data_IF_630511972762
#
_entry.id   IF_630511972762
#
_cell.length_a   1.000
_cell.length_b   1.000
_cell.length_c   1.000
_cell.angle_alpha   90.00
_cell.angle_beta   90.00
_cell.angle_gamma   90.00
#
_symmetry.space_group_name_H-M   'P 1'
#
loop_
_entity.id
_entity.type
_entity.pdbx_description
1 polymer ?
#
# COMPACT_ATOMS: atom_id res chain seq x y z
N UNK A 1 30.77 13.82 30.91
CA UNK A 1 29.74 13.33 30.09
C UNK A 1 29.56 14.23 28.39
N UNK A 2 29.31 13.09 27.69
CA UNK A 2 29.10 13.39 26.15
C UNK A 2 27.54 14.25 26.43
N UNK A 3 27.51 15.48 25.72
CA UNK A 3 26.16 16.30 25.44
C UNK A 3 24.82 15.28 25.46
N UNK A 4 23.77 16.01 26.34
CA UNK A 4 22.96 15.22 26.65
C UNK A 4 22.02 15.17 25.85
N UNK A 5 22.00 15.28 24.24
CA UNK A 5 21.57 15.12 23.44
C UNK A 5 21.41 13.61 23.03
N UNK A 6 19.53 13.25 22.94
CA UNK A 6 19.49 11.69 21.99
C UNK A 6 19.31 12.09 20.36
N UNK A 7 20.25 11.52 19.86
CA UNK A 7 20.35 11.35 18.49
C UNK A 7 19.01 10.58 17.48
N UNK A 8 17.81 11.19 17.22
CA UNK A 8 16.56 11.40 17.06
C UNK A 8 16.55 10.53 15.33
N UNK A 9 17.81 10.72 14.30
CA UNK A 9 18.19 9.80 13.33
C UNK A 9 18.50 8.35 13.90
N UNK A 10 19.40 8.35 14.61
CA UNK A 10 19.31 7.04 14.56
C UNK A 10 18.36 6.33 15.54
N UNK A 11 17.16 6.76 16.55
CA UNK A 11 15.84 6.16 16.89
C UNK A 11 14.83 5.89 15.45
N UNK A 12 15.53 6.83 14.48
CA UNK A 12 14.52 6.47 13.21
C UNK A 12 14.94 5.00 12.23
N UNK A 13 15.73 5.26 12.72
CA UNK A 13 16.96 3.49 11.86
C UNK A 13 16.81 2.63 12.60
N UNK A 14 16.55 2.77 14.17
CA UNK A 14 16.72 1.50 14.65
C UNK A 14 15.24 1.10 14.82
N UNK A 15 13.78 1.97 14.64
CA UNK A 15 12.53 1.62 14.67
C UNK A 15 12.14 1.29 12.97
N UNK A 16 12.45 1.87 11.99
CA UNK A 16 12.35 1.98 10.86
C UNK A 16 13.48 1.40 9.56
N UNK A 17 14.49 0.80 10.38
CA UNK A 17 15.58 0.45 9.37
C UNK A 17 15.59 -0.78 8.99
N UNK A 18 14.87 -1.62 9.48
CA UNK A 18 14.62 -3.19 9.32
C UNK A 18 13.48 -2.84 7.97
N UNK A 19 13.64 -2.82 6.94
CA UNK A 19 12.85 -2.77 5.87
C UNK A 19 12.17 -4.39 5.38
N UNK A 20 12.72 -5.08 6.20
CA UNK A 20 12.27 -7.06 5.50
C UNK A 20 11.16 -7.08 6.37
N UNK A 21 11.19 -6.65 7.78
CA UNK A 21 9.77 -6.68 8.96
C UNK A 21 8.42 -6.55 7.67
N UNK A 22 7.82 -7.23 8.05
CA UNK A 22 6.24 -7.10 7.59
C UNK A 22 5.68 -5.61 7.75
N UNK A 23 5.57 -5.12 9.00
CA UNK A 23 5.02 -4.08 8.83
C UNK A 23 5.88 -2.78 8.18
N UNK A 24 7.26 -2.74 8.48
CA UNK A 24 8.16 -1.46 7.53
C UNK A 24 8.00 -1.68 6.19
N UNK A 25 7.99 -3.10 5.57
CA UNK A 25 7.62 -3.34 4.28
C UNK A 25 6.82 -2.80 3.78
N UNK A 26 5.54 -2.60 4.48
CA UNK A 26 4.28 -2.26 3.95
C UNK A 26 4.28 -0.78 4.54
N UNK A 27 4.92 -0.20 5.12
CA UNK A 27 5.29 1.57 5.06
C UNK A 27 6.31 1.39 3.90
N UNK A 28 6.92 0.82 3.88
CA UNK A 28 8.08 0.70 2.64
C UNK A 28 7.61 1.37 0.73
N UNK A 29 6.24 0.48 1.12
CA UNK A 29 5.31 0.00 -0.46
C UNK A 29 4.33 1.11 -0.41
N UNK A 30 3.98 1.63 0.86
CA UNK A 30 3.08 2.89 0.83
C UNK A 30 4.06 4.80 0.00
N UNK A 31 4.78 4.69 0.88
CA UNK A 31 6.12 5.27 0.55
C UNK A 31 6.50 5.14 -1.17
N UNK A 32 7.25 3.92 -1.42
CA UNK A 32 7.34 4.09 -2.81
C UNK A 32 6.03 4.14 -4.04
N UNK A 33 4.68 3.86 -3.55
CA UNK A 33 3.27 4.67 -4.52
C UNK A 33 3.36 6.08 -4.50
N UNK A 34 3.64 6.43 -3.09
CA UNK A 34 3.69 8.33 -2.64
C UNK A 34 4.31 8.87 -3.49
N UNK A 35 5.62 7.95 -3.69
CA UNK A 35 6.96 8.72 -4.52
C UNK A 35 6.38 8.57 -5.87
N UNK A 36 5.98 7.73 -6.66
CA UNK A 36 5.87 7.69 -7.79
C UNK A 36 4.68 8.56 -8.19
N UNK A 37 3.67 9.12 -7.48
CA UNK A 37 2.86 10.06 -7.85
C UNK A 37 2.88 10.88 -7.35
N UNK A 38 4.60 11.17 -6.92
CA UNK A 38 4.78 12.55 -6.35
C UNK A 38 4.09 13.59 -5.49
N UNK A 39 3.51 12.36 -4.56
CA UNK A 39 2.54 12.98 -3.28
C UNK A 39 3.12 12.79 -1.51
N UNK A 40 4.16 12.52 -1.98
CA UNK A 40 5.28 12.54 -0.48
C UNK A 40 5.60 14.28 0.01
N UNK A 41 4.84 14.53 1.17
CA UNK A 41 5.24 15.44 1.72
C UNK A 41 6.36 15.40 2.92
N UNK A 42 8.01 15.56 2.51
CA UNK A 42 8.49 15.35 3.12
C UNK A 42 8.92 16.61 4.55
N UNK A 43 7.81 17.20 4.57
CA UNK A 43 7.80 18.44 5.63
C UNK A 43 6.88 18.03 6.98
N UNK A 44 5.87 16.76 6.44
CA UNK A 44 4.67 15.77 7.22
C UNK A 44 5.00 14.47 7.79
N UNK A 45 4.20 14.22 8.99
CA UNK A 45 4.78 13.31 9.32
C UNK A 45 3.62 11.82 8.39
N UNK A 46 3.53 10.96 7.91
CA UNK A 46 2.52 9.93 7.45
C UNK A 46 1.65 10.19 8.56
N UNK A 47 0.33 10.21 8.15
CA UNK A 47 -1.09 9.99 8.56
C UNK A 47 -1.46 8.23 8.77
N UNK A 48 -1.21 7.86 10.39
CA UNK A 48 -1.90 6.33 10.15
C UNK A 48 -3.47 6.89 10.50
N UNK A 49 -4.10 5.64 10.01
CA UNK A 49 -5.72 5.25 10.10
C UNK A 49 -6.51 6.30 9.48
N UNK A 50 -5.99 6.88 8.13
CA UNK A 50 -6.96 7.50 7.27
C UNK A 50 -7.87 5.96 6.48
N UNK A 51 -9.00 6.51 6.35
CA UNK A 51 -9.56 5.44 5.66
C UNK A 51 -9.38 4.64 4.17
N UNK A 52 -8.03 5.75 3.83
CA UNK A 52 -7.41 5.55 2.92
C UNK A 52 -5.83 6.05 3.05
N UNK A 53 -4.94 5.18 1.91
CA UNK A 53 -3.18 5.61 2.16
C UNK A 53 -2.81 6.93 1.58
N UNK A 54 -3.28 7.06 0.76
CA UNK A 54 -2.58 8.08 -0.22
C UNK A 54 -4.29 9.14 -0.72
N UNK A 55 -3.52 10.52 -1.24
CA UNK A 55 -4.84 11.10 -1.88
C UNK A 55 -4.28 11.71 -2.75
N UNK A 56 -4.60 11.40 -4.20
CA UNK A 56 -3.70 11.95 -5.44
C UNK A 56 -4.67 12.47 -6.73
N UNK A 57 -4.99 13.57 -7.08
CA UNK A 57 -6.19 14.24 -7.23
C UNK A 57 -7.08 13.91 -7.00
N UNK A 58 -7.72 14.05 -6.15
CA UNK A 58 -8.93 13.48 -5.30
C UNK A 58 -8.87 12.37 -5.36
N UNK A 59 -8.77 11.60 -5.95
CA UNK A 59 -8.70 9.77 -5.71
C UNK A 59 -7.63 9.54 -4.64
N UNK A 60 -9.12 8.55 -3.77
CA UNK A 60 -8.50 7.96 -2.42
C UNK A 60 -8.25 6.42 -2.95
N UNK A 61 -6.56 6.17 -2.63
CA UNK A 61 -5.69 5.12 -2.61
C UNK A 61 -5.38 4.09 -1.58
N UNK A 62 -5.55 2.89 -1.69
CA UNK A 62 -5.42 1.79 -0.80
C UNK A 62 -4.36 1.27 -1.54
N UNK A 63 -3.36 1.20 -0.48
CA UNK A 63 -2.18 -0.19 -0.71
C UNK A 63 -2.22 -1.14 0.35
N UNK A 64 -1.54 -2.33 -0.84
CA UNK A 64 -1.95 -3.56 0.00
C UNK A 64 -0.31 -4.01 -0.74
N UNK A 65 0.48 -4.49 0.49
CA UNK A 65 1.96 -4.82 0.50
C UNK A 65 1.43 -6.33 0.99
N UNK A 66 2.65 -6.98 0.13
CA UNK A 66 3.15 -8.49 0.03
C UNK A 66 4.50 -8.30 0.08
N UNK A 67 4.97 -9.76 0.56
CA UNK A 67 6.46 -10.20 0.09
C UNK A 67 6.92 -11.77 -0.07
N UNK A 68 7.13 -12.51 -1.18
CA UNK A 68 7.44 -13.64 -1.13
C UNK A 68 8.43 -13.85 0.00
N UNK A 69 9.39 -13.34 0.45
CA UNK A 69 10.02 -13.81 1.76
C UNK A 69 8.95 -13.09 3.07
N UNK A 70 9.70 -13.97 4.32
CA UNK A 70 8.38 -13.32 5.44
C UNK A 70 9.44 -13.58 6.33
N UNK A 71 9.00 -12.36 7.32
CA UNK A 71 10.14 -12.02 8.41
C UNK A 71 10.75 -13.50 9.69
N UNK A 72 9.89 -14.42 9.49
CA UNK A 72 10.31 -15.10 10.16
C UNK A 72 10.07 -16.69 9.63
N UNK A 73 10.74 -17.80 9.93
CA UNK A 73 10.77 -18.99 9.07
C UNK A 73 9.81 -19.62 8.69
N UNK A 74 9.48 -20.13 7.83
CA UNK A 74 8.22 -20.59 7.20
C UNK A 74 8.98 -22.64 6.21
N UNK A 75 8.20 -23.25 7.02
CA UNK A 75 8.32 -24.46 6.24
C UNK A 75 8.35 -25.04 4.88
N UNK A 76 7.05 -23.92 4.50
CA UNK A 76 6.75 -23.78 3.27
C UNK A 76 6.47 -22.95 2.94
N UNK A 77 6.61 -21.99 1.56
CA UNK A 77 6.48 -20.53 1.12
C UNK A 77 4.36 -20.81 1.30
N UNK A 78 3.99 -19.18 2.32
CA UNK A 78 2.75 -18.91 2.21
C UNK A 78 2.23 -18.36 1.19
N UNK A 79 0.65 -18.75 0.88
CA UNK A 79 0.59 -18.33 -0.22
C UNK A 79 0.30 -16.57 -0.52
N UNK A 80 0.68 -16.46 -0.78
CA UNK A 80 0.57 -14.64 -1.62
C UNK A 80 -1.11 -14.24 -1.35
N UNK A 81 -1.58 -13.13 -0.69
CA UNK A 81 -3.28 -12.97 -0.35
C UNK A 81 -2.67 -11.07 0.50
N UNK A 82 -3.43 -10.76 -0.24
CA UNK A 82 -3.96 -9.29 0.04
C UNK A 82 -5.39 -8.90 0.33
N UNK A 83 -5.28 -8.39 1.93
CA UNK A 83 -6.78 -8.12 2.44
C UNK A 83 -7.05 -6.92 1.55
N UNK A 84 -8.41 -7.55 1.08
CA UNK A 84 -9.97 -6.14 0.51
C UNK A 84 -11.04 -6.14 1.16
N UNK A 85 -11.07 -6.46 2.41
CA UNK A 85 -12.42 -6.68 3.15
C UNK A 85 -13.24 -5.30 3.16
N UNK A 86 -14.38 -5.16 3.20
CA UNK A 86 -15.35 -4.02 2.78
C UNK A 86 -15.50 -3.73 4.73
N UNK A 87 -15.65 -2.51 4.60
CA UNK A 87 -15.36 -1.92 6.21
C UNK A 87 -17.01 -1.03 6.88
N UNK A 88 -17.53 -1.27 7.59
CA UNK A 88 -18.57 -1.14 8.01
C UNK A 88 -18.20 0.66 8.75
N UNK A 89 -17.37 1.02 8.96
CA UNK A 89 -16.98 2.44 9.05
C UNK A 89 -15.28 2.67 9.06
N UNK A 90 -15.45 3.96 9.23
CA UNK A 90 -13.90 5.01 8.83
C UNK A 90 -13.84 5.69 9.33
N UNK A 91 -12.58 6.05 9.83
CA UNK A 91 -12.05 7.16 10.67
C UNK A 91 -11.66 8.21 10.28
N UNK A 92 -11.64 9.08 10.13
CA UNK A 92 -11.47 10.51 9.32
C UNK A 92 -10.56 11.53 9.87
N UNK A 93 -9.11 11.94 10.05
CA UNK A 93 -8.82 12.68 10.36
C UNK A 93 -9.56 14.52 10.32
N UNK A 94 -10.07 14.33 9.13
CA UNK A 94 -10.95 15.90 9.03
C UNK A 94 -11.56 16.16 10.25
N UNK A 95 -12.40 15.00 10.97
CA UNK A 95 -12.96 15.33 12.07
C UNK A 95 -13.03 14.01 13.48
N UNK A 96 -11.86 13.44 13.04
CA UNK A 96 -11.50 12.85 14.71
C UNK A 96 -12.79 11.98 14.50
N UNK A 97 -13.53 11.43 13.88
CA UNK A 97 -14.72 10.43 14.23
C UNK A 97 -14.76 9.27 13.60
N UNK A 98 -15.34 8.47 14.26
CA UNK A 98 -15.65 7.11 13.31
C UNK A 98 -17.15 7.31 13.04
N UNK A 99 -17.10 7.29 11.29
CA UNK A 99 -18.39 6.94 10.65
C UNK A 99 -18.97 6.03 10.18
N UNK A 100 -19.61 5.66 10.77
CA UNK A 100 -20.22 4.16 10.61
C UNK A 100 -20.85 4.44 9.30
N UNK A 101 -21.34 3.11 8.82
CA UNK A 101 -21.37 3.11 6.80
C UNK A 101 -22.51 1.84 7.38
N UNK A 102 -24.02 2.35 6.50
CA UNK A 102 -25.07 1.41 6.53
C UNK A 102 -24.64 -0.15 6.07
N UNK A 103 -24.04 0.16 5.26
CA UNK A 103 -23.52 -1.00 3.97
C UNK A 103 -21.81 -1.37 4.79
N UNK A 104 -21.27 -2.41 4.96
CA UNK A 104 -19.79 -2.89 4.60
C UNK A 104 -19.29 -2.09 3.20
N UNK A 105 -18.15 -1.48 3.19
CA UNK A 105 -17.87 -1.20 1.84
C UNK A 105 -16.23 -0.56 1.52
N UNK A 106 -15.43 -0.54 0.70
CA UNK A 106 -14.22 -0.70 0.13
C UNK A 106 -14.16 1.19 0.37
N UNK A 107 -13.31 2.13 1.25
CA UNK A 107 -13.08 3.34 1.05
C UNK A 107 -12.26 4.18 0.14
N UNK A 108 -11.47 3.36 -0.83
CA UNK A 108 -10.65 4.13 -1.87
C UNK A 108 -11.15 3.91 -2.94
N UNK A 109 -11.20 4.70 -3.88
CA UNK A 109 -11.15 4.44 -5.26
C UNK A 109 -10.46 3.86 -6.04
N UNK A 110 -9.19 3.83 -5.96
CA UNK A 110 -8.30 2.85 -6.48
C UNK A 110 -7.63 1.80 -5.27
N UNK A 111 -7.10 0.60 -5.71
CA UNK A 111 -6.24 -0.31 -4.83
C UNK A 111 -4.70 -0.69 -5.57
N UNK A 112 -3.46 -0.25 -4.95
CA UNK A 112 -2.31 -0.22 -5.53
C UNK A 112 -2.19 -1.77 -4.75
N UNK A 113 -1.82 -2.93 -5.61
CA UNK A 113 -1.18 -4.29 -4.98
C UNK A 113 0.22 -4.09 -4.86
N UNK A 114 1.11 -4.41 -3.88
CA UNK A 114 2.58 -4.06 -4.17
C UNK A 114 3.15 -5.46 -3.98
N UNK A 115 3.79 -6.33 -4.46
CA UNK A 115 4.62 -7.61 -4.33
C UNK A 115 5.94 -7.26 -4.41
N UNK A 116 6.56 -7.36 -3.22
CA UNK A 116 8.21 -7.76 -3.18
C UNK A 116 8.70 -8.96 -3.83
N UNK A 117 9.60 -9.22 -4.85
CA UNK A 117 9.81 -10.54 -5.16
C UNK A 117 10.79 -11.45 -4.89
N UNK A 118 11.83 -10.73 -4.63
CA UNK A 118 12.71 -11.74 -3.89
C UNK A 118 12.86 -12.47 -2.84
N UNK A 119 13.85 -13.52 -3.01
CA UNK A 119 13.69 -14.70 -1.54
C UNK A 119 15.53 -15.47 -1.84
N UNK A 120 16.27 -14.68 -0.37
CA UNK A 120 15.92 -14.39 1.12
C UNK A 120 14.92 -12.40 0.70
N UNK A 121 14.66 -12.42 1.07
CA UNK A 121 14.60 -10.78 1.34
C UNK A 121 15.43 -9.62 2.04
N UNK A 122 15.98 -8.32 1.42
CA UNK A 122 16.83 -8.08 2.33
C UNK A 122 16.80 -6.86 2.53
N UNK A 123 17.29 -5.76 3.13
CA UNK A 123 17.00 -3.97 3.52
C UNK A 123 17.40 -3.55 1.67
N UNK A 124 18.63 -3.88 1.11
CA UNK A 124 19.22 -3.59 -0.43
C UNK A 124 18.00 -3.67 -1.36
N UNK A 125 16.85 -5.40 -1.51
CA UNK A 125 16.30 -5.29 -2.20
C UNK A 125 15.26 -4.93 -2.15
N UNK A 126 14.83 -4.92 -1.15
CA UNK A 126 13.52 -4.05 -0.52
C UNK A 126 13.40 -2.72 -0.81
N UNK A 127 14.68 -2.12 -0.73
CA UNK A 127 14.75 -0.37 -1.23
C UNK A 127 14.57 -0.10 -2.99
N UNK A 128 14.98 -1.48 -3.73
CA UNK A 128 15.39 -1.45 -4.66
C UNK A 128 14.02 -1.67 -5.38
N UNK A 129 13.32 -0.52 -6.48
CA UNK A 129 12.33 -0.68 -6.87
C UNK A 129 11.93 -0.95 -8.02
N UNK A 130 12.70 -1.99 -8.58
CA UNK A 130 12.80 -3.04 -9.88
C UNK A 130 12.99 -4.46 -9.19
N UNK A 131 12.71 -4.59 -7.61
CA UNK A 131 12.63 -6.21 -6.92
C UNK A 131 10.77 -6.17 -6.61
N UNK A 132 10.36 -4.70 -6.78
CA UNK A 132 8.84 -4.85 -6.64
C UNK A 132 7.69 -5.09 -8.07
N UNK A 133 6.42 -5.49 -7.72
CA UNK A 133 5.25 -5.89 -8.89
C UNK A 133 4.42 -5.28 -8.41
N UNK A 134 3.71 -4.42 -9.17
CA UNK A 134 2.68 -3.95 -9.40
C UNK A 134 1.39 -4.25 -9.99
N UNK A 135 -0.04 -3.42 -9.14
CA UNK A 135 -1.31 -3.98 -9.85
C UNK A 135 -2.29 -2.31 -9.17
N UNK A 136 -2.47 -1.68 -10.17
CA UNK A 136 -3.36 -0.71 -10.12
C UNK A 136 -4.84 -1.37 -10.56
N UNK A 137 -6.06 -1.39 -9.39
CA UNK A 137 -7.18 -1.91 -10.07
C UNK A 137 -8.04 -1.25 -8.83
N UNK A 138 -9.40 -0.41 -9.49
CA UNK A 138 -10.49 0.30 -9.42
C UNK A 138 -11.51 -0.62 -8.45
N UNK A 139 -11.55 0.13 -7.42
CA UNK A 139 -12.53 -0.81 -5.87
C UNK A 139 -13.50 -1.18 -6.93
N UNK A 140 -14.48 -0.87 -7.50
CA UNK A 140 -15.56 -1.20 -9.07
C UNK A 140 -15.37 -2.22 -9.53
N UNK A 141 -13.72 -2.90 -9.69
CA UNK A 141 -13.68 -3.91 -10.23
C UNK A 141 -13.57 -5.03 -9.72
N UNK A 142 -13.12 -4.97 -8.00
CA UNK A 142 -12.81 -5.48 -6.92
C UNK A 142 -14.51 -6.22 -6.48
N UNK A 143 -15.29 -4.75 -6.58
CA UNK A 143 -16.62 -5.04 -5.97
C UNK A 143 -17.46 -5.76 -7.35
N UNK A 144 -17.30 -5.54 -8.49
CA UNK A 144 -18.37 -6.80 -9.32
C UNK A 144 -17.46 -8.04 -9.35
N UNK A 145 -16.58 -8.26 -9.50
CA UNK A 145 -15.36 -9.05 -9.77
C UNK A 145 -14.84 -10.74 -8.47
N UNK A 146 -15.14 -9.66 -7.32
CA UNK A 146 -15.01 -10.55 -5.90
C UNK A 146 -16.32 -10.26 -4.77
N UNK A 147 -17.31 -9.22 -5.04
CA UNK A 147 -17.85 -9.03 -4.30
C UNK A 147 -17.61 -8.40 -2.62
N UNK A 148 -18.04 -9.39 -1.51
CA UNK A 148 -17.45 -9.04 -0.32
C UNK A 148 -16.49 -9.52 0.43
N UNK A 149 -15.83 -10.77 -0.98
CA UNK A 149 -14.48 -11.34 -0.32
C UNK A 149 -13.27 -10.87 0.19
N UNK A 150 -13.03 -10.73 1.20
CA UNK A 150 -11.78 -10.15 2.13
C UNK A 150 -10.52 -10.25 2.28
N UNK A 151 -9.63 -11.27 1.07
CA UNK A 151 -8.70 -11.65 0.64
C UNK A 151 -8.61 -11.50 -0.61
N UNK A 152 -7.78 -11.62 -1.61
CA UNK A 152 -7.38 -12.07 -3.33
C UNK A 152 -5.77 -12.08 -2.96
N UNK A 153 -5.99 -13.17 -4.22
CA UNK A 153 -4.27 -13.41 -4.46
C UNK A 153 -3.95 -13.10 -6.04
N UNK A 154 -2.30 -13.29 -6.34
CA UNK A 154 -2.15 -13.01 -7.54
C UNK A 154 -2.83 -13.25 -8.66
N UNK A 155 -2.95 -14.61 -8.97
CA UNK A 155 -3.69 -15.14 -9.79
C UNK A 155 -5.15 -14.31 -10.26
N UNK A 156 -6.36 -13.93 -9.52
CA UNK A 156 -7.04 -13.18 -9.58
C UNK A 156 -6.70 -11.72 -10.16
N UNK A 157 -5.87 -11.23 -9.28
CA UNK A 157 -5.22 -9.96 -9.98
C UNK A 157 -4.78 -9.66 -11.14
N UNK A 158 -3.85 -10.74 -11.73
CA UNK A 158 -3.26 -10.72 -12.92
C UNK A 158 -4.87 -10.93 -14.38
N UNK A 159 -6.25 -11.29 -13.70
CA UNK A 159 -7.18 -11.54 -14.13
C UNK A 159 -7.71 -9.78 -14.71
N UNK A 160 -7.47 -8.98 -13.76
CA UNK A 160 -7.83 -7.62 -13.78
C UNK A 160 -7.06 -6.58 -14.36
N UNK A 161 -6.06 -6.67 -14.46
CA UNK A 161 -4.64 -5.96 -14.48
C UNK A 161 -3.56 -6.67 -14.81
N UNK A 162 -3.17 -6.23 -16.12
CA UNK A 162 -1.30 -6.77 -16.12
C UNK A 162 -0.40 -6.14 -14.71
N UNK A 163 0.83 -6.56 -14.61
CA UNK A 163 1.67 -6.20 -13.52
C UNK A 163 2.19 -5.23 -13.99
N UNK A 164 2.61 -3.92 -13.32
CA UNK A 164 3.80 -2.98 -14.16
C UNK A 164 4.91 -3.07 -12.96
N UNK A 165 5.76 -1.79 -13.40
CA UNK A 165 6.70 -1.45 -12.84
C UNK A 165 6.52 -0.49 -12.22
N UNK A 166 7.50 0.01 -10.76
CA UNK A 166 7.01 1.37 -10.23
C UNK A 166 6.78 2.30 -10.86
N UNK A 167 7.69 2.68 -12.11
CA UNK A 167 7.96 3.64 -13.32
C UNK A 167 6.18 4.31 -13.25
N UNK A 168 5.60 2.71 -13.68
CA UNK A 168 4.45 2.57 -14.52
C UNK A 168 3.17 3.64 -13.70
N UNK A 169 3.34 3.22 -12.40
CA UNK A 169 2.01 3.64 -11.37
C UNK A 169 1.15 4.83 -11.36
N UNK A 170 2.15 5.56 -11.60
CA UNK A 170 2.32 7.43 -12.28
C UNK A 170 0.96 7.32 -13.20
N UNK A 171 1.16 6.73 -14.54
CA UNK A 171 0.28 6.57 -15.51
C UNK A 171 -0.53 5.98 -15.52
N UNK A 172 -0.58 4.74 -14.95
CA UNK A 172 -1.58 3.94 -15.01
C UNK A 172 -3.05 4.36 -13.81
N UNK A 173 -2.32 5.13 -12.82
CA UNK A 173 -3.23 5.96 -12.17
C UNK A 173 -4.12 7.02 -12.44
N UNK A 174 -2.80 7.88 -13.26
CA UNK A 174 -3.64 9.04 -14.22
C UNK A 174 -4.54 8.69 -15.23
N UNK A 175 -4.83 7.40 -15.89
CA UNK A 175 -5.29 7.19 -16.83
C UNK A 175 -6.65 6.19 -16.00
N UNK A 176 -6.47 6.18 -15.08
CA UNK A 176 -7.68 5.86 -13.96
C UNK A 176 -8.21 6.89 -13.63
N UNK A 177 -7.78 7.83 -12.99
CA UNK A 177 -8.55 9.38 -12.88
C UNK A 177 -9.24 10.32 -14.12
N UNK A 178 -8.49 9.61 -14.95
CA UNK A 178 -8.73 11.02 -16.54
C UNK A 178 -10.52 10.01 -16.69
N UNK A 179 -10.04 8.89 -16.75
CA UNK A 179 -11.48 8.39 -17.58
C UNK A 179 -12.39 8.51 -16.09
N UNK A 180 -12.58 8.50 -15.40
CA UNK A 180 -14.02 9.24 -14.08
C UNK A 180 -14.01 11.00 -14.14
N UNK A 181 -13.18 11.41 -15.46
CA UNK A 181 -13.51 12.70 -15.45
C UNK A 181 -14.08 13.19 -16.73
N UNK A 182 -14.19 12.15 -17.35
CA UNK A 182 -14.90 11.89 -18.82
C UNK A 182 -16.13 11.61 -18.96
N UNK A 183 -16.98 11.75 -17.39
CA UNK A 183 -17.95 11.16 -17.44
C UNK A 183 -18.98 12.66 -16.89
#
# INVERSE_FOLDING_TARGET
>A
MPSGELDIDCFRRWALGDLVDNRNRGLFAEWLVGEALGVIDEAAPRREWDAYDLLYRETKIEIKASGRSQSWSQERQSTIRFGIEQRSSSWTAASDEWIPHDEPMRFADVYVFCLHQPVPATNENVADPACWMFWVIATETLDRELGSQKSVGIRPLNRFASPIAWSDIRKEVDAYVDSRQSI
#
